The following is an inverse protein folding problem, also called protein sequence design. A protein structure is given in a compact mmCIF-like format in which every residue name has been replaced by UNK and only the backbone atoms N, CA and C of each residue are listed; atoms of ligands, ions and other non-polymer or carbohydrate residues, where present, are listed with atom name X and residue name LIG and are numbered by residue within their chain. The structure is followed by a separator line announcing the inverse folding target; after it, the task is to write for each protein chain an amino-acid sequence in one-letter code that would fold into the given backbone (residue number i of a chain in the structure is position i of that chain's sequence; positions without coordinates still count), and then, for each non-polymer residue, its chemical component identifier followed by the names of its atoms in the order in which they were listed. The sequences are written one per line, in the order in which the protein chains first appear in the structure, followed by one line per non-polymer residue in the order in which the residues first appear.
data_IF_673805861265
#
_entry.id   IF_673805861265
#
_cell.length_a   1.000
_cell.length_b   1.000
_cell.length_c   1.000
_cell.angle_alpha   90.00
_cell.angle_beta   90.00
_cell.angle_gamma   90.00
#
_symmetry.space_group_name_H-M   'P 1'
#
loop_
_entity.id
_entity.type
_entity.pdbx_description
1 polymer ?
#
# COMPACT_ATOMS: atom_id res chain seq x y z
N UNK A 1 2.56 8.14 -10.39
CA UNK A 1 3.53 7.00 -10.88
C UNK A 1 2.53 5.68 -11.25
N UNK A 2 1.81 5.64 -12.72
CA UNK A 2 1.69 4.03 -12.70
C UNK A 2 1.84 2.80 -12.90
N UNK A 3 3.21 2.47 -12.46
CA UNK A 3 3.81 1.30 -12.49
C UNK A 3 4.77 1.86 -11.33
N UNK A 4 5.32 0.77 -9.93
CA UNK A 4 6.44 1.09 -9.06
C UNK A 4 7.19 1.08 -9.88
N UNK A 5 9.07 1.80 -9.04
CA UNK A 5 10.07 1.61 -9.66
C UNK A 5 10.13 -0.34 -10.26
N UNK A 6 11.09 -0.19 -10.96
CA UNK A 6 11.53 -1.90 -11.41
C UNK A 6 13.47 -1.43 -11.14
N UNK A 7 13.46 -2.72 -9.81
CA UNK A 7 15.26 -2.95 -9.56
C UNK A 7 15.23 -3.69 -10.14
N UNK A 8 16.29 -3.75 -11.46
CA UNK A 8 17.33 -5.20 -11.93
C UNK A 8 17.96 -5.53 -11.18
N UNK A 9 19.00 -6.70 -11.21
CA UNK A 9 19.22 -7.69 -10.35
C UNK A 9 20.51 -7.82 -11.91
N UNK A 10 21.54 -7.05 -11.90
CA UNK A 10 22.24 -7.51 -12.80
C UNK A 10 23.84 -7.60 -12.41
N UNK A 11 25.02 -8.23 -13.18
CA UNK A 11 26.31 -7.91 -12.61
C UNK A 11 26.83 -8.45 -13.62
N UNK A 12 28.09 -7.93 -13.94
CA UNK A 12 29.27 -8.48 -15.14
C UNK A 12 30.05 -8.86 -14.58
N UNK A 13 29.96 -10.23 -15.02
CA UNK A 13 30.83 -11.05 -15.36
C UNK A 13 32.14 -10.83 -15.87
N UNK A 14 33.89 -10.97 -15.63
CA UNK A 14 34.66 -10.76 -16.05
C UNK A 14 34.97 -11.98 -17.57
N UNK A 15 35.39 -11.26 -18.70
CA UNK A 15 35.36 -12.38 -19.68
C UNK A 15 34.18 -12.80 -20.18
N UNK A 16 32.73 -12.39 -19.82
CA UNK A 16 31.46 -12.63 -20.18
C UNK A 16 31.05 -11.55 -21.19
N UNK A 17 30.77 -11.30 -22.49
CA UNK A 17 30.00 -10.33 -23.01
C UNK A 17 28.55 -10.11 -22.45
N UNK A 18 28.34 -8.84 -22.36
CA UNK A 18 26.76 -8.31 -21.86
C UNK A 18 27.08 -8.74 -20.23
N UNK A 19 25.55 -8.81 -19.97
CA UNK A 19 25.42 -8.77 -18.46
C UNK A 19 24.67 -10.29 -17.98
N UNK A 20 24.82 -10.62 -16.94
CA UNK A 20 24.54 -11.92 -16.00
C UNK A 20 22.90 -11.20 -15.13
N UNK A 21 21.57 -11.21 -16.17
CA UNK A 21 20.18 -10.94 -15.65
C UNK A 21 19.63 -11.92 -14.57
N UNK A 22 19.69 -11.48 -13.24
CA UNK A 22 18.78 -12.16 -12.08
C UNK A 22 17.68 -11.88 -12.12
N UNK A 23 16.63 -11.01 -13.07
CA UNK A 23 15.57 -10.38 -12.81
C UNK A 23 15.47 -9.32 -12.49
N UNK A 24 14.05 -8.97 -12.20
CA UNK A 24 14.04 -7.34 -11.56
C UNK A 24 12.77 -7.77 -10.64
N UNK A 25 12.96 -6.59 -9.19
CA UNK A 25 11.62 -6.49 -8.66
C UNK A 25 11.25 -5.20 -8.49
N UNK A 26 9.65 -5.29 -8.18
CA UNK A 26 8.92 -3.79 -8.07
C UNK A 26 9.71 -3.50 -6.59
N UNK A 27 10.44 -2.42 -6.94
CA UNK A 27 10.60 -1.33 -6.13
C UNK A 27 10.15 -0.20 -5.60
N UNK A 28 10.18 0.71 -4.52
CA UNK A 28 9.29 1.28 -4.07
C UNK A 28 8.57 2.35 -5.26
N UNK A 29 7.12 3.27 -4.96
CA UNK A 29 6.45 3.79 -5.44
C UNK A 29 6.44 5.04 -4.88
N UNK A 30 6.22 6.41 -6.06
CA UNK A 30 6.41 7.53 -5.50
C UNK A 30 5.30 7.94 -6.08
N UNK A 31 3.94 8.49 -5.14
CA UNK A 31 2.95 9.66 -5.52
C UNK A 31 2.98 10.67 -5.62
N UNK A 32 2.70 11.73 -6.48
CA UNK A 32 2.79 13.39 -6.26
C UNK A 32 1.63 13.49 -6.64
N UNK A 33 1.39 14.27 -5.48
CA UNK A 33 -0.13 15.32 -5.49
C UNK A 33 0.13 17.11 -5.73
N UNK A 34 -0.64 17.18 -6.58
CA UNK A 34 -0.54 18.52 -6.85
C UNK A 34 -1.56 19.22 -5.59
N UNK A 35 -1.55 19.99 -5.17
CA UNK A 35 -2.46 21.18 -3.82
C UNK A 35 -2.34 22.12 -4.58
N UNK A 36 -3.76 23.06 -4.46
CA UNK A 36 -3.92 24.39 -4.65
C UNK A 36 -4.41 24.73 -2.79
N UNK A 37 -4.02 26.14 -2.66
CA UNK A 37 -4.60 26.79 -1.16
C UNK A 37 -5.52 27.92 -2.02
N UNK A 38 -6.61 27.79 -1.70
CA UNK A 38 -8.10 28.69 -2.19
C UNK A 38 -7.43 30.21 -1.92
N UNK A 39 -7.97 31.11 -2.50
CA UNK A 39 -7.62 32.16 -2.27
C UNK A 39 -8.82 32.43 -0.92
N UNK A 40 -7.13 33.11 0.49
CA UNK A 40 -8.25 33.25 1.37
C UNK A 40 -8.18 34.81 1.47
N UNK A 41 -9.09 35.20 2.70
CA UNK A 41 -9.27 36.51 2.76
C UNK A 41 -7.95 37.82 3.02
N UNK A 42 -7.14 37.01 4.26
CA UNK A 42 -6.17 37.57 4.53
C UNK A 42 -4.50 36.52 4.50
N UNK A 43 -3.20 37.53 3.90
CA UNK A 43 -2.44 36.47 4.10
C UNK A 43 -2.22 35.63 5.09
N UNK A 44 -2.36 36.36 6.78
CA UNK A 44 -2.31 35.24 7.82
C UNK A 44 -3.12 34.89 7.59
N UNK A 45 -4.71 34.32 6.97
CA UNK A 45 -5.20 32.90 7.20
C UNK A 45 -4.66 32.05 6.38
N UNK A 46 -4.30 32.34 4.89
CA UNK A 46 -3.09 31.47 4.11
C UNK A 46 -2.44 30.84 5.34
N UNK A 47 -1.53 31.63 5.75
CA UNK A 47 -0.43 31.45 6.98
C UNK A 47 -0.97 30.37 7.81
N UNK A 48 -2.67 30.42 8.44
CA UNK A 48 -2.83 29.07 9.50
C UNK A 48 -3.60 27.86 8.85
N UNK A 49 -4.03 28.26 7.53
CA UNK A 49 -3.74 27.00 6.59
C UNK A 49 -2.86 26.28 6.49
N UNK A 50 -1.40 26.90 5.87
CA UNK A 50 -0.50 25.87 6.13
C UNK A 50 0.09 25.56 7.11
N UNK A 51 -0.47 25.88 8.24
CA UNK A 51 0.36 25.38 9.56
C UNK A 51 -0.62 24.40 9.98
N UNK A 52 -2.03 24.47 9.37
CA UNK A 52 -3.27 23.40 9.46
C UNK A 52 -2.55 22.36 8.65
N UNK A 53 -1.61 21.86 7.68
CA UNK A 53 -1.38 21.26 6.94
C UNK A 53 -0.47 20.96 7.14
N UNK A 54 0.83 21.51 7.67
CA UNK A 54 2.01 21.35 8.30
C UNK A 54 1.86 20.27 9.44
N UNK A 55 0.74 20.45 10.16
CA UNK A 55 0.87 19.69 11.39
C UNK A 55 -0.27 18.47 11.38
N UNK A 56 -0.89 18.43 9.92
CA UNK A 56 -1.33 17.23 9.20
C UNK A 56 -0.69 16.30 8.47
N UNK A 57 0.46 16.40 8.17
CA UNK A 57 1.42 15.81 7.37
C UNK A 57 3.00 15.76 8.48
N UNK A 58 3.08 15.60 9.23
CA UNK A 58 4.03 15.61 10.28
C UNK A 58 4.29 14.03 9.65
N UNK A 59 5.87 14.12 9.39
CA UNK A 59 6.71 12.96 8.70
C UNK A 59 7.05 12.65 10.25
N UNK A 60 7.13 12.69 11.00
CA UNK A 60 7.49 11.54 12.09
C UNK A 60 6.69 10.49 12.65
N UNK A 61 5.10 10.93 12.08
CA UNK A 61 4.29 10.19 12.44
C UNK A 61 4.07 8.88 11.70
N UNK A 62 5.17 8.62 10.94
CA UNK A 62 5.39 7.22 10.13
C UNK A 62 4.35 7.04 9.18
N UNK A 63 3.89 6.20 8.32
CA UNK A 63 3.01 5.36 7.33
C UNK A 63 1.68 5.63 7.75
N UNK A 64 1.29 6.21 6.39
CA UNK A 64 -0.45 6.17 6.59
C UNK A 64 -0.90 5.40 5.70
N UNK A 65 -1.93 5.43 5.86
CA UNK A 65 -3.16 5.22 4.55
C UNK A 65 -3.67 6.31 4.05
N UNK A 66 -2.91 6.40 2.41
CA UNK A 66 -3.57 7.45 1.43
C UNK A 66 -4.23 6.83 0.74
N UNK A 67 -5.09 7.19 0.49
CA UNK A 67 -6.96 7.46 -0.68
C UNK A 67 -6.43 8.50 -1.34
N UNK A 68 -6.75 7.69 -2.35
CA UNK A 68 -6.69 8.83 -3.86
C UNK A 68 -8.60 9.14 -4.20
N UNK A 69 -8.89 10.26 -4.76
CA UNK A 69 -9.98 10.17 -5.12
C UNK A 69 -10.34 9.56 -6.08
N UNK A 70 -9.57 9.77 -7.08
CA UNK A 70 -9.21 9.39 -8.31
C UNK A 70 -9.33 7.48 -8.34
N UNK A 71 -9.20 7.31 -7.22
CA UNK A 71 -8.69 5.24 -6.65
C UNK A 71 -9.28 5.42 -5.75
N UNK A 72 -10.71 5.38 -5.28
CA UNK A 72 -10.52 5.30 -3.74
C UNK A 72 -11.37 4.03 -3.13
N UNK A 73 -11.85 3.04 -4.54
CA UNK A 73 -11.65 1.48 -4.43
C UNK A 73 -10.16 0.90 -3.17
N UNK A 74 -8.79 1.73 -2.73
CA UNK A 74 -7.82 1.70 -2.35
C UNK A 74 -6.97 2.28 -1.72
N UNK A 75 -6.13 2.27 -0.74
CA UNK A 75 -5.05 2.89 -0.39
C UNK A 75 -4.02 2.41 -0.44
N UNK A 76 -2.86 3.22 -0.59
CA UNK A 76 -1.42 3.52 -0.43
C UNK A 76 -0.50 3.50 1.17
N UNK A 77 -0.11 2.51 1.59
CA UNK A 77 0.77 2.71 2.88
C UNK A 77 1.89 3.71 2.41
N UNK A 78 1.53 4.80 3.02
CA UNK A 78 2.58 6.01 2.01
C UNK A 78 2.62 7.07 3.31
N UNK A 79 4.34 7.64 3.53
CA UNK A 79 4.45 8.64 4.40
C UNK A 79 5.13 9.42 3.23
N UNK A 80 5.34 11.00 3.97
CA UNK A 80 6.32 12.13 3.06
C UNK A 80 7.03 11.68 2.94
N UNK A 81 7.68 12.02 1.45
CA UNK A 81 9.21 11.64 1.24
C UNK A 81 10.12 13.01 1.19
N UNK A 82 9.65 14.00 1.38
CA UNK A 82 10.67 15.38 0.97
C UNK A 82 9.67 16.32 1.57
N UNK A 83 10.81 17.14 1.39
CA UNK A 83 10.38 19.20 2.48
C UNK A 83 9.14 19.36 1.37
N UNK A 84 8.09 20.07 1.97
CA UNK A 84 6.96 20.88 1.14
C UNK A 84 6.92 22.27 1.16
N UNK A 85 7.77 22.82 -0.23
CA UNK A 85 7.86 24.00 -0.63
C UNK A 85 6.03 24.75 -1.41
N UNK A 86 6.01 25.67 -0.48
CA UNK A 86 4.52 26.54 -0.99
C UNK A 86 4.69 27.51 -1.76
N UNK A 87 5.01 27.23 -3.11
CA UNK A 87 4.93 28.81 -4.14
C UNK A 87 3.45 29.20 -4.12
N UNK A 88 3.45 30.84 -3.52
CA UNK A 88 2.46 31.81 -3.40
C UNK A 88 2.53 32.34 -4.90
N UNK A 89 1.47 32.10 -5.57
CA UNK A 89 0.70 33.08 -6.83
C UNK A 89 0.13 34.25 -6.55
N UNK A 90 -0.39 33.95 -5.54
CA UNK A 90 -1.59 35.27 -5.29
C UNK A 90 -1.05 36.10 -4.04
N UNK A 91 -1.43 37.38 -3.45
CA UNK A 91 -1.52 37.80 -2.19
C UNK A 91 -1.84 36.57 -0.46
N UNK A 92 -2.69 35.55 -1.15
CA UNK A 92 -3.32 35.01 -0.70
C UNK A 92 -3.55 33.36 -0.87
N UNK A 93 -2.87 33.25 -1.81
CA UNK A 93 -3.21 31.41 -2.41
C UNK A 93 -1.58 31.29 -2.98
N UNK A 94 -1.69 29.80 -2.78
CA UNK A 94 -0.36 29.31 -3.33
C UNK A 94 -0.80 27.94 -3.72
N UNK A 95 0.40 27.51 -4.46
CA UNK A 95 0.06 25.77 -4.82
C UNK A 95 1.44 24.89 -4.44
N UNK A 96 1.44 23.96 -3.88
CA UNK A 96 2.60 23.23 -3.27
C UNK A 96 1.88 22.05 -3.99
N UNK A 97 3.39 20.91 -3.91
CA UNK A 97 3.20 19.53 -4.37
C UNK A 97 3.61 18.67 -3.36
N UNK A 98 2.89 17.83 -2.87
CA UNK A 98 3.12 16.56 -1.83
C UNK A 98 3.63 15.39 -2.94
N UNK A 99 5.00 15.09 -1.62
CA UNK A 99 5.89 13.65 -2.63
C UNK A 99 5.63 12.57 -1.69
N UNK A 100 4.94 11.66 -1.70
CA UNK A 100 4.63 10.76 -0.86
C UNK A 100 5.65 9.50 -1.65
N UNK A 101 6.17 8.62 -0.54
CA UNK A 101 7.01 7.64 -0.68
C UNK A 101 6.06 6.01 0.04
N UNK A 102 5.96 5.74 -1.32
CA UNK A 102 5.20 3.94 -0.62
C UNK A 102 6.04 2.94 -0.46
N UNK A 103 6.71 2.79 0.30
CA UNK A 103 7.72 1.56 0.22
C UNK A 103 7.41 0.28 -0.12
N UNK A 104 5.78 -0.26 0.83
CA UNK A 104 5.34 -0.96 0.03
C UNK A 104 4.88 -0.56 -1.55
N UNK A 105 5.03 -0.63 -2.76
CA UNK A 105 4.57 -0.57 -3.68
C UNK A 105 2.98 -0.93 -4.12
N UNK A 106 2.50 -2.02 -3.69
CA UNK A 106 0.91 -1.92 -3.78
C UNK A 106 0.04 -0.80 -3.28
N UNK A 107 -1.08 -1.44 -3.86
CA UNK A 107 -2.42 -0.66 -3.37
C UNK A 107 -3.23 -1.75 -2.72
N UNK A 108 -3.87 -1.38 -1.61
CA UNK A 108 -4.50 -2.61 -0.67
C UNK A 108 -5.81 -1.95 -1.06
N UNK A 109 -7.11 -3.65 -1.05
CA UNK A 109 -8.64 -2.82 -0.88
C UNK A 109 -8.81 -1.88 0.36
N UNK A 110 -9.58 -0.91 -0.33
CA UNK A 110 -10.19 -0.72 1.39
C UNK A 110 -10.96 -1.35 2.70
N UNK A 111 -11.55 -2.67 2.02
CA UNK A 111 -11.93 -3.47 2.57
C UNK A 111 -11.93 -5.07 2.12
N UNK A 112 -11.29 -5.68 3.10
CA UNK A 112 -11.26 -6.97 3.09
C UNK A 112 -12.38 -8.01 2.62
N UNK A 113 -11.91 -8.70 1.53
CA UNK A 113 -12.97 -9.67 0.80
C UNK A 113 -12.97 -11.05 1.75
N UNK A 114 -14.09 -11.22 2.31
CA UNK A 114 -14.47 -12.84 3.23
C UNK A 114 -15.30 -13.44 2.74
N UNK A 115 -14.75 -14.94 2.93
CA UNK A 115 -15.48 -16.14 2.11
C UNK A 115 -15.48 -16.90 3.63
N UNK A 116 -16.48 -17.06 3.42
CA UNK A 116 -16.97 -18.43 4.83
C UNK A 116 -17.55 -19.75 4.57
N UNK A 117 -16.92 -20.67 4.66
CA UNK A 117 -17.18 -22.13 4.21
C UNK A 117 -17.22 -22.90 5.74
N UNK A 118 -18.56 -23.44 5.96
CA UNK A 118 -19.23 -24.33 6.99
C UNK A 118 -19.17 -26.08 6.56
N UNK A 119 -18.29 -26.54 5.12
CA UNK A 119 -18.34 -27.71 4.67
C UNK A 119 -16.45 -27.61 4.83
N UNK A 120 -16.37 -29.05 4.87
CA UNK A 120 -15.01 -29.59 4.30
C UNK A 120 -14.81 -30.17 2.92
N UNK A 121 -13.84 -29.67 2.15
CA UNK A 121 -13.57 -29.64 0.79
C UNK A 121 -13.35 -28.75 -0.03
N UNK A 122 -12.96 -29.35 -1.10
CA UNK A 122 -12.36 -28.14 -2.35
C UNK A 122 -13.61 -27.13 -1.95
N UNK A 123 -13.17 -25.52 -2.30
CA UNK A 123 -14.23 -24.64 -2.70
C UNK A 123 -13.15 -23.53 -3.28
N UNK A 124 -13.38 -23.18 -4.73
CA UNK A 124 -13.01 -22.11 -5.67
C UNK A 124 -13.57 -21.01 -5.23
N UNK A 125 -12.89 -20.26 -5.03
CA UNK A 125 -13.14 -18.25 -4.50
C UNK A 125 -12.49 -17.65 -5.71
N UNK A 126 -12.56 -16.92 -6.73
CA UNK A 126 -12.74 -15.69 -7.34
C UNK A 126 -12.44 -14.25 -6.37
N UNK A 127 -11.66 -13.50 -6.63
CA UNK A 127 -11.29 -12.22 -5.99
C UNK A 127 -12.24 -11.22 -6.68
N UNK A 128 -12.40 -10.71 -6.49
CA UNK A 128 -13.49 -9.69 -7.05
C UNK A 128 -12.91 -8.72 -7.45
N UNK A 129 -11.33 -7.89 -6.98
CA UNK A 129 -10.75 -6.87 -7.22
C UNK A 129 -9.18 -7.37 -6.86
N UNK A 130 -7.93 -6.79 -7.39
CA UNK A 130 -6.94 -7.34 -7.23
C UNK A 130 -5.85 -7.63 -8.59
N UNK A 131 -5.05 -7.93 -8.60
CA UNK A 131 -4.23 -7.71 -10.03
C UNK A 131 -2.98 -8.41 -9.54
N UNK A 132 -2.51 -8.91 -8.43
CA UNK A 132 -1.82 -9.18 -7.46
C UNK A 132 -1.77 -10.79 -6.57
N UNK A 133 -0.70 -11.01 -6.47
CA UNK A 133 -0.89 -12.17 -5.08
C UNK A 133 -1.40 -11.50 -3.72
N UNK A 134 -1.82 -12.09 -3.05
CA UNK A 134 -2.18 -11.94 -1.42
C UNK A 134 -2.27 -13.21 -0.88
N UNK A 135 -1.14 -12.29 0.33
CA UNK A 135 -1.73 -13.66 1.55
C UNK A 135 -2.85 -13.44 2.17
N UNK A 136 -3.67 -14.88 2.37
CA UNK A 136 -5.02 -14.97 3.01
C UNK A 136 -5.00 -15.10 3.99
N UNK A 137 -5.92 -14.27 4.99
CA UNK A 137 -6.00 -14.63 6.80
C UNK A 137 -6.61 -15.80 6.78
N UNK A 138 -6.62 -16.81 7.28
CA UNK A 138 -7.55 -17.56 8.21
C UNK A 138 -8.01 -17.59 9.15
N UNK A 139 -9.23 -17.85 9.58
CA UNK A 139 -9.87 -17.45 10.56
C UNK A 139 -10.93 -19.42 10.83
N UNK A 140 -10.52 -19.74 11.65
CA UNK A 140 -11.10 -20.85 12.16
C UNK A 140 -11.56 -20.77 13.39
N UNK A 141 -13.38 -20.99 13.51
CA UNK A 141 -13.76 -20.83 14.30
C UNK A 141 -14.47 -22.55 15.04
N UNK A 142 -14.16 -23.05 16.13
CA UNK A 142 -14.88 -24.27 16.74
C UNK A 142 -13.86 -24.47 17.33
N UNK A 143 -14.47 -26.15 18.08
CA UNK A 143 -13.70 -26.64 18.77
C UNK A 143 -12.78 -27.76 18.03
N UNK A 144 -11.83 -28.55 18.23
CA UNK A 144 -11.19 -29.49 17.32
C UNK A 144 -10.72 -30.60 18.60
N UNK A 145 -11.49 -31.15 19.01
CA UNK A 145 -11.27 -32.36 20.28
C UNK A 145 -9.76 -32.87 20.09
N UNK A 146 -10.04 -33.48 18.53
CA UNK A 146 -8.49 -34.32 18.11
C UNK A 146 -8.74 -33.93 16.84
N UNK A 147 -7.36 -34.40 15.96
CA UNK A 147 -7.14 -35.10 14.81
C UNK A 147 -6.34 -33.15 14.44
N UNK A 148 -6.29 -33.01 12.76
CA UNK A 148 -5.32 -32.81 11.65
C UNK A 148 -6.57 -32.11 11.05
N UNK A 149 -6.33 -30.37 10.87
CA UNK A 149 -7.55 -29.51 10.15
C UNK A 149 -5.82 -29.54 8.92
N UNK A 150 -6.06 -29.79 7.40
CA UNK A 150 -5.41 -29.45 6.76
C UNK A 150 -6.05 -28.09 5.58
N UNK A 151 -5.60 -26.90 6.08
CA UNK A 151 -5.55 -26.13 4.78
C UNK A 151 -4.34 -26.02 3.65
N UNK A 152 -5.02 -26.15 2.36
CA UNK A 152 -4.02 -25.56 1.23
C UNK A 152 -4.77 -24.74 0.42
N UNK A 153 -3.65 -23.65 0.24
CA UNK A 153 -4.00 -23.02 -0.91
C UNK A 153 -2.86 -22.62 -2.28
N UNK A 154 -3.47 -23.14 -3.21
CA UNK A 154 -2.63 -22.79 -4.54
C UNK A 154 -1.58 -24.00 -4.03
N UNK A 155 -1.91 -25.07 -3.68
CA UNK A 155 -1.06 -26.03 -2.88
C UNK A 155 -0.03 -26.46 -1.96
N UNK A 156 -0.05 -25.21 -1.23
CA UNK A 156 0.52 -24.23 -0.60
C UNK A 156 -0.32 -25.02 0.95
N UNK A 157 0.49 -25.69 1.65
CA UNK A 157 -0.23 -26.72 2.66
C UNK A 157 -0.21 -26.22 4.09
N UNK A 158 -1.13 -25.21 4.76
CA UNK A 158 -0.94 -24.99 6.03
C UNK A 158 -1.57 -26.61 7.14
N UNK A 159 -1.04 -26.94 8.40
CA UNK A 159 -1.61 -27.86 8.82
C UNK A 159 -1.77 -27.35 10.51
N UNK A 160 -3.07 -27.32 10.86
CA UNK A 160 -3.33 -27.22 12.30
C UNK A 160 -3.63 -29.04 12.57
N UNK A 161 -2.90 -28.76 14.00
CA UNK A 161 -3.10 -29.96 14.74
C UNK A 161 -3.69 -29.78 15.84
N UNK A 162 -5.14 -30.42 16.25
CA UNK A 162 -5.67 -30.29 17.70
C UNK A 162 -4.90 -30.64 18.70
N UNK A 163 -5.68 -30.56 19.71
CA UNK A 163 -7.00 -30.01 20.67
C UNK A 163 -6.68 -28.89 20.15
N UNK A 164 -7.58 -27.83 19.74
CA UNK A 164 -7.70 -26.49 19.98
C UNK A 164 -9.07 -26.02 20.66
N UNK A 165 -9.42 -25.46 21.54
CA UNK A 165 -10.35 -25.02 22.31
C UNK A 165 -10.99 -23.53 21.56
N UNK A 166 -12.18 -23.35 20.95
CA UNK A 166 -12.40 -21.67 21.58
C UNK A 166 -12.34 -20.79 21.77
#
# INVERSE_FOLDING_TARGET
QMVPSLRSNTETVPGKAGLADFGADSGERYIDVACNIYPQKTFSDMVAVLDQVAAWLDPTAGTKQLVLDDVPDRYFSARLSDTVDCERLLRAAGSFTLHFLCADPYGYALDDETFTFSQTGQHEVERETGNTDSEPVYVLKGTISSGTILLSTNGEPLRVVGPLAA
#
